data_IF_421436660620
#
_entry.id   IF_421436660620
#
_cell.length_a   1.000
_cell.length_b   1.000
_cell.length_c   1.000
_cell.angle_alpha   90.00
_cell.angle_beta   90.00
_cell.angle_gamma   90.00
#
_symmetry.space_group_name_H-M   'P 1'
#
loop_
_entity.id
_entity.type
_entity.pdbx_description
1 polymer ?
#
# COMPACT_ATOMS: atom_id res chain seq x y z
N UNK A 1 -13.16 -24.97 -7.74
CA UNK A 1 -13.59 -23.61 -7.56
C UNK A 1 -12.64 -22.48 -7.69
N UNK A 2 -13.42 -21.90 -8.98
CA UNK A 2 -12.93 -20.88 -9.03
C UNK A 2 -13.96 -19.53 -8.06
N UNK A 3 -12.78 -18.34 -7.69
CA UNK A 3 -13.11 -17.62 -6.93
C UNK A 3 -12.63 -15.70 -7.35
N UNK A 4 -12.88 -14.95 -7.25
CA UNK A 4 -12.58 -13.80 -8.17
C UNK A 4 -12.35 -12.64 -6.78
N UNK A 5 -11.43 -11.65 -6.88
CA UNK A 5 -11.46 -11.02 -5.70
C UNK A 5 -10.82 -9.72 -6.92
N UNK A 6 -11.77 -8.79 -6.84
CA UNK A 6 -11.17 -7.37 -7.72
C UNK A 6 -10.24 -6.12 -7.22
N UNK A 7 -9.73 -6.35 -6.13
CA UNK A 7 -8.68 -5.35 -5.66
C UNK A 7 -7.48 -6.17 -4.84
N UNK A 8 -6.72 -5.86 -4.79
CA UNK A 8 -5.46 -5.86 -3.87
C UNK A 8 -5.09 -4.43 -2.84
N UNK A 9 -5.13 -4.74 -1.67
CA UNK A 9 -4.47 -3.76 -0.91
C UNK A 9 -3.36 -4.21 -0.48
N UNK A 10 -2.49 -3.34 -0.37
CA UNK A 10 -0.82 -3.39 -0.29
C UNK A 10 -1.07 -2.02 1.25
N UNK A 11 -0.51 -2.67 2.04
CA UNK A 11 -0.87 -2.17 3.43
C UNK A 11 0.22 -2.12 4.89
N UNK A 12 0.49 -1.47 5.20
CA UNK A 12 1.33 -1.24 6.16
C UNK A 12 0.68 -1.98 7.32
N UNK A 13 1.47 -2.81 7.86
CA UNK A 13 1.16 -3.76 9.30
C UNK A 13 0.39 -3.03 10.68
N UNK A 14 0.84 -1.76 10.90
CA UNK A 14 0.94 -0.88 11.82
C UNK A 14 -0.90 -1.03 12.52
N UNK A 15 -0.89 -1.21 14.00
CA UNK A 15 -1.79 -1.28 14.39
C UNK A 15 -2.64 -0.35 14.86
N UNK A 16 -2.50 1.11 14.76
CA UNK A 16 -3.26 2.61 14.77
C UNK A 16 -4.02 2.51 13.44
N UNK A 17 -3.67 1.66 12.27
CA UNK A 17 -4.61 1.62 11.05
C UNK A 17 -5.74 0.65 11.12
N UNK A 18 -5.99 0.15 12.20
CA UNK A 18 -7.53 -0.83 12.64
C UNK A 18 -8.45 -0.44 12.08
N UNK A 19 -8.91 0.56 12.56
CA UNK A 19 -10.20 0.90 12.68
C UNK A 19 -10.34 2.05 11.66
N UNK A 20 -9.85 2.79 11.34
CA UNK A 20 -9.81 4.58 10.40
C UNK A 20 -9.59 3.74 8.88
N UNK A 21 -8.33 3.31 8.98
CA UNK A 21 -8.62 2.25 7.34
C UNK A 21 -9.59 1.92 6.96
N UNK A 22 -10.57 1.07 8.15
CA UNK A 22 -11.21 -0.13 7.53
C UNK A 22 -12.55 0.73 7.27
N UNK A 23 -13.08 2.21 7.55
CA UNK A 23 -13.75 2.66 7.72
C UNK A 23 -13.69 3.62 6.20
N UNK A 24 -12.33 4.38 5.96
CA UNK A 24 -12.06 4.69 4.40
C UNK A 24 -12.17 3.46 3.66
N UNK A 25 -12.03 2.19 3.92
CA UNK A 25 -12.26 1.19 2.83
C UNK A 25 -13.84 0.78 2.55
N UNK A 26 -14.38 1.32 3.36
CA UNK A 26 -15.69 0.93 3.32
C UNK A 26 -16.29 2.09 2.52
N UNK A 27 -15.90 3.21 2.64
CA UNK A 27 -16.83 4.97 2.32
C UNK A 27 -16.14 5.29 1.12
N UNK A 28 -14.88 4.82 0.71
CA UNK A 28 -14.07 4.91 -0.40
C UNK A 28 -14.57 4.81 -1.76
N UNK A 29 -15.64 3.33 -1.79
CA UNK A 29 -16.00 2.32 -3.17
C UNK A 29 -15.02 1.80 -3.79
N UNK A 30 -13.44 2.16 -3.64
CA UNK A 30 -12.50 1.44 -3.95
C UNK A 30 -12.27 0.06 -3.97
N UNK A 31 -12.99 -0.99 -2.64
CA UNK A 31 -12.85 -2.09 -2.70
C UNK A 31 -13.59 -2.56 -3.27
N UNK A 32 -14.60 -2.21 -4.09
CA UNK A 32 -16.03 -2.94 -4.67
C UNK A 32 -15.42 -4.42 -5.31
N UNK A 33 -15.82 -5.76 -4.99
CA UNK A 33 -15.61 -6.77 -5.74
C UNK A 33 -14.95 -7.65 -4.57
N UNK A 34 -14.88 -6.97 -3.21
CA UNK A 34 -13.82 -7.78 -2.41
C UNK A 34 -12.57 -7.26 -2.48
N UNK A 35 -11.44 -7.57 -1.51
CA UNK A 35 -10.00 -7.28 -1.82
C UNK A 35 -8.87 -7.86 -1.10
N UNK A 36 -8.15 -8.85 -1.87
CA UNK A 36 -6.96 -9.73 -0.61
C UNK A 36 -5.87 -8.42 -0.08
N UNK A 37 -4.99 -9.06 0.88
CA UNK A 37 -4.23 -7.72 1.72
C UNK A 37 -3.18 -8.78 1.36
N UNK A 38 -2.05 -7.76 1.50
CA UNK A 38 -0.87 -7.56 1.74
C UNK A 38 -0.49 -6.98 2.47
N UNK A 39 -0.14 -7.49 4.11
CA UNK A 39 0.33 -6.28 5.15
C UNK A 39 1.93 -6.18 6.07
N UNK A 40 2.79 -5.95 5.95
CA UNK A 40 3.98 -5.59 6.10
C UNK A 40 4.14 -4.61 6.39
N UNK A 41 5.19 -4.56 6.90
CA UNK A 41 5.95 -3.24 7.86
C UNK A 41 6.33 -2.41 6.66
N UNK A 42 5.87 -1.01 6.44
CA UNK A 42 6.02 -0.29 5.60
C UNK A 42 5.74 -0.32 4.19
N UNK A 43 4.62 -1.03 4.54
CA UNK A 43 3.51 -1.48 3.36
C UNK A 43 4.50 -1.95 1.84
N UNK A 44 4.48 -1.23 0.79
CA UNK A 44 5.72 -1.34 0.17
C UNK A 44 6.63 -0.86 -0.10
N UNK A 45 7.29 -0.44 1.11
CA UNK A 45 8.74 -0.54 0.90
C UNK A 45 10.01 -1.39 0.72
N UNK A 46 9.57 -2.66 0.74
CA UNK A 46 10.25 -3.68 0.78
C UNK A 46 9.98 -4.29 -0.91
N UNK A 47 9.22 -4.03 -1.93
CA UNK A 47 9.20 -4.53 -2.32
C UNK A 47 10.00 -2.87 -3.49
N UNK A 48 10.10 -1.68 -2.94
CA UNK A 48 10.58 -0.45 -3.35
C UNK A 48 12.08 -0.59 -3.57
N UNK A 49 12.42 -0.83 -2.00
CA UNK A 49 14.36 -0.97 -2.03
C UNK A 49 14.60 -2.45 -1.92
N UNK A 50 13.89 -3.47 -1.58
CA UNK A 50 14.19 -4.91 -1.24
C UNK A 50 15.13 -5.48 -2.08
N UNK A 51 16.14 -6.67 -1.66
CA UNK A 51 16.82 -7.23 -2.55
C UNK A 51 16.30 -7.88 -3.16
N UNK A 52 16.84 -8.33 -4.20
CA UNK A 52 16.15 -9.22 -5.67
C UNK A 52 15.02 -10.68 -4.64
N UNK A 53 15.67 -11.09 -3.64
CA UNK A 53 14.86 -12.33 -3.04
C UNK A 53 14.13 -11.77 -2.23
N UNK A 54 13.92 -10.38 -1.78
CA UNK A 54 12.33 -9.82 -1.07
C UNK A 54 11.32 -9.50 -2.02
N UNK A 55 12.14 -9.04 -3.37
CA UNK A 55 11.15 -8.18 -4.26
C UNK A 55 10.57 -9.36 -5.16
N UNK A 56 10.96 -10.49 -5.17
CA UNK A 56 10.53 -11.97 -5.65
C UNK A 56 9.49 -12.23 -4.89
N UNK A 57 9.70 -12.61 -3.86
CA UNK A 57 8.49 -13.36 -2.84
C UNK A 57 7.92 -11.89 -2.91
N UNK A 58 7.57 -10.59 -2.99
CA UNK A 58 6.48 -10.04 -2.68
C UNK A 58 5.58 -9.74 -3.44
N UNK A 59 6.41 -9.85 -5.52
CA UNK A 59 5.53 -10.29 -6.27
C UNK A 59 5.09 -11.41 -6.59
N UNK A 60 5.65 -12.54 -5.81
CA UNK A 60 4.40 -13.70 -5.65
C UNK A 60 3.63 -13.35 -4.54
N UNK A 61 3.03 -12.74 -4.06
CA UNK A 61 2.20 -12.86 -2.87
C UNK A 61 1.59 -11.84 -4.14
N UNK A 62 1.95 -10.73 -4.77
CA UNK A 62 0.94 -10.01 -5.42
C UNK A 62 0.07 -11.09 -6.84
N UNK A 63 1.38 -11.69 -7.46
CA UNK A 63 0.92 -13.15 -8.09
C UNK A 63 -0.41 -14.03 -7.85
N UNK A 64 -0.52 -14.26 -6.70
CA UNK A 64 -1.55 -14.58 -6.23
C UNK A 64 -2.96 -14.09 -6.19
N UNK A 65 -2.71 -12.72 -5.82
CA UNK A 65 -4.23 -11.71 -6.11
C UNK A 65 -4.56 -11.80 -7.84
N UNK A 66 -3.52 -11.19 -7.93
CA UNK A 66 -3.90 -10.66 -10.02
C UNK A 66 -3.86 -12.20 -10.65
N UNK A 67 -3.03 -13.20 -10.62
CA UNK A 67 -2.83 -14.36 -11.55
C UNK A 67 -4.26 -15.32 -11.63
N UNK A 68 -4.19 -15.40 -10.05
CA UNK A 68 -5.41 -16.78 -9.42
C UNK A 68 -6.79 -15.85 -8.98
N UNK A 69 -6.87 -14.80 -8.53
CA UNK A 69 -8.13 -14.19 -8.06
C UNK A 69 -8.54 -13.31 -9.02
N UNK A 70 -7.93 -12.87 -10.17
CA UNK A 70 -7.97 -12.13 -11.04
C UNK A 70 -8.34 -10.60 -11.13
N UNK A 71 -7.47 -10.07 -9.62
CA UNK A 71 -7.42 -8.54 -9.12
C UNK A 71 -7.02 -7.45 -10.46
N UNK A 72 -7.84 -6.82 -10.77
CA UNK A 72 -7.71 -6.02 -11.59
C UNK A 72 -7.11 -4.44 -11.60
N UNK A 73 -7.17 -4.56 -9.70
CA UNK A 73 -6.85 -3.20 -9.02
C UNK A 73 -5.89 -3.87 -7.84
N UNK A 74 -4.66 -2.66 -7.93
CA UNK A 74 -4.08 -2.40 -6.81
C UNK A 74 -3.86 -1.58 -6.13
N UNK A 75 -4.32 -1.16 -4.81
CA UNK A 75 -4.29 -0.14 -3.85
C UNK A 75 -2.89 -0.33 -3.34
N UNK A 76 -2.27 0.89 -3.27
CA UNK A 76 -0.81 1.00 -2.06
C UNK A 76 -1.52 2.30 -1.07
N UNK A 77 -1.49 1.72 0.05
CA UNK A 77 -1.48 2.39 0.80
C UNK A 77 -0.68 2.66 2.26
N UNK A 78 0.13 3.78 2.01
CA UNK A 78 1.09 3.80 3.02
C UNK A 78 0.78 5.22 3.61
N UNK A 79 1.77 5.73 4.94
CA UNK A 79 1.43 6.69 6.16
C UNK A 79 2.04 6.84 6.71
N UNK A 80 1.81 8.31 7.69
CA UNK A 80 2.43 9.37 8.35
C UNK A 80 3.42 8.03 9.57
N UNK A 81 4.30 8.85 10.29
CA UNK A 81 4.66 7.92 11.34
C UNK A 81 4.94 6.48 11.59
N UNK A 82 5.42 6.52 9.84
CA UNK A 82 6.00 4.94 9.92
C UNK A 82 6.96 4.45 10.65
N UNK A 83 6.87 3.16 11.35
CA UNK A 83 8.24 2.65 12.05
C UNK A 83 9.29 2.25 11.35
N UNK A 84 8.71 1.27 10.23
CA UNK A 84 9.75 0.99 9.24
C UNK A 84 10.67 2.36 8.37
N UNK A 85 10.31 3.01 8.22
CA UNK A 85 10.60 3.96 7.56
C UNK A 85 11.66 5.12 8.48
N UNK A 86 11.11 5.37 9.83
CA UNK A 86 11.69 5.86 10.71
C UNK A 86 12.96 4.94 11.18
N UNK A 87 13.16 3.72 11.31
CA UNK A 87 14.02 2.57 11.55
C UNK A 87 15.36 2.95 10.53
N UNK A 88 14.94 3.20 9.37
CA UNK A 88 15.85 3.24 8.18
C UNK A 88 16.45 5.22 7.53
N UNK A 89 15.12 5.70 8.16
CA UNK A 89 15.84 7.20 7.25
C UNK A 89 15.20 7.86 8.68
N UNK A 90 16.26 9.24 8.47
CA UNK A 90 16.08 10.30 9.75
C UNK A 90 14.82 11.52 8.80
N UNK A 91 13.88 11.84 9.32
CA UNK A 91 13.61 12.52 8.40
C UNK A 91 13.08 14.23 9.76
N UNK A 92 13.54 15.06 8.81
CA UNK A 92 13.88 16.55 8.87
C UNK A 92 12.33 17.11 9.79
N UNK A 93 11.42 16.62 8.71
CA UNK A 93 9.84 17.18 9.11
C UNK A 93 8.71 15.95 8.13
N UNK A 94 7.83 15.85 8.65
CA UNK A 94 6.70 15.13 8.64
C UNK A 94 6.58 15.05 6.68
N UNK A 95 6.56 16.42 5.82
CA UNK A 95 6.89 16.82 4.41
C UNK A 95 7.70 15.85 4.09
N UNK A 96 8.97 15.62 4.44
CA UNK A 96 10.08 14.69 3.94
C UNK A 96 9.46 13.30 4.09
N UNK A 97 9.51 13.03 5.11
CA UNK A 97 8.59 11.43 5.49
C UNK A 97 7.76 10.90 4.12
N UNK A 98 6.63 12.09 3.98
CA UNK A 98 6.00 11.71 2.88
C UNK A 98 6.46 11.78 1.60
N UNK A 99 7.29 12.67 0.96
CA UNK A 99 7.91 13.16 -0.03
C UNK A 99 8.85 11.58 -0.65
N UNK A 100 9.55 11.13 0.41
CA UNK A 100 10.38 9.81 0.36
C UNK A 100 9.33 8.48 0.46
N UNK A 101 8.00 8.69 0.96
CA UNK A 101 7.03 7.47 0.89
C UNK A 101 6.62 7.27 -0.56
N UNK A 102 6.29 8.87 -1.08
CA UNK A 102 5.46 8.96 -2.22
C UNK A 102 6.57 8.66 -3.43
N UNK A 103 7.41 8.72 -3.18
CA UNK A 103 8.65 8.36 -4.06
C UNK A 103 8.48 6.89 -4.37
N UNK A 104 8.66 6.15 -3.45
CA UNK A 104 8.83 4.75 -2.79
C UNK A 104 7.40 4.11 -3.80
N UNK A 105 6.31 4.31 -3.32
CA UNK A 105 4.98 3.90 -3.95
C UNK A 105 5.28 4.31 -5.12
N UNK A 106 5.89 5.55 -5.80
CA UNK A 106 5.95 5.72 -7.29
C UNK A 106 6.51 4.28 -8.26
N UNK A 107 7.94 4.03 -7.01
CA UNK A 107 8.63 3.05 -7.93
C UNK A 107 8.02 1.68 -7.58
N UNK A 108 7.23 1.45 -6.76
CA UNK A 108 6.29 0.38 -6.52
C UNK A 108 5.37 0.23 -8.30
N UNK A 109 4.63 1.37 -8.05
CA UNK A 109 3.57 1.55 -8.94
C UNK A 109 4.09 0.88 -10.77
N UNK A 110 5.95 1.69 -10.48
CA UNK A 110 5.99 1.23 -11.92
C UNK A 110 7.01 -0.67 -12.05
N UNK A 111 7.09 -1.03 -10.59
CA UNK A 111 7.42 -2.11 -10.94
C UNK A 111 6.30 -3.22 -11.31
N UNK A 112 4.99 -3.08 -10.55
CA UNK A 112 3.33 -3.21 -10.55
C UNK A 112 3.40 -3.35 -12.04
N UNK A 113 3.12 -2.28 -12.85
CA UNK A 113 2.89 -1.74 -14.45
C UNK A 113 3.85 -2.53 -15.15
N UNK A 114 4.73 -2.68 -15.17
CA UNK A 114 5.82 -3.70 -16.01
C UNK A 114 5.39 -4.62 -15.67
N UNK A 115 5.69 -5.76 -14.62
CA UNK A 115 4.74 -7.06 -14.95
C UNK A 115 3.22 -7.04 -14.83
N UNK A 116 2.67 -6.18 -14.71
CA UNK A 116 1.00 -6.36 -15.09
C UNK A 116 0.41 -5.25 -15.96
N UNK A 117 0.66 -5.18 -16.87
CA UNK A 117 0.53 -3.64 -17.48
C UNK A 117 -1.11 -3.34 -17.85
N UNK A 118 -2.10 -4.42 -17.41
CA UNK A 118 -3.15 -3.91 -17.65
C UNK A 118 -4.06 -3.92 -16.04
N UNK A 119 -3.33 -3.91 -14.77
CA UNK A 119 -3.47 -3.85 -14.09
C UNK A 119 -3.73 -2.67 -13.56
N UNK A 120 -4.75 -1.74 -12.80
CA UNK A 120 -4.58 0.15 -12.49
C UNK A 120 -4.06 -0.32 -10.96
N UNK A 121 -3.30 0.81 -10.69
CA UNK A 121 -2.51 0.78 -9.26
C UNK A 121 -2.90 2.23 -8.89
N UNK A 122 -3.37 2.19 -7.99
CA UNK A 122 -3.87 3.24 -7.47
C UNK A 122 -3.08 4.13 -5.88
N UNK A 123 -2.49 4.90 -5.58
CA UNK A 123 -1.43 5.09 -4.95
C UNK A 123 -2.27 6.50 -3.65
N UNK A 124 -2.39 5.70 -2.04
CA UNK A 124 -3.47 6.45 -1.34
C UNK A 124 -2.21 6.63 -0.33
N UNK A 125 -2.58 7.52 0.48
CA UNK A 125 -1.83 8.39 1.78
C UNK A 125 -2.82 8.38 3.08
N UNK A 126 -2.53 8.12 3.62
CA UNK A 126 -3.16 8.07 5.24
C UNK A 126 -2.10 9.18 6.02
N UNK A 127 -2.94 10.32 6.78
CA UNK A 127 -2.05 11.17 7.62
C UNK A 127 -2.34 10.92 9.02
N UNK A 128 -1.74 10.45 9.73
CA UNK A 128 -2.28 10.29 10.88
C UNK A 128 -2.39 11.79 11.86
N UNK A 129 -3.43 12.15 12.65
CA UNK A 129 -3.00 13.10 13.22
C UNK A 129 -3.25 12.85 14.68
N UNK A 130 -3.23 11.88 15.53
CA UNK A 130 -2.66 11.72 16.05
C UNK A 130 -1.75 10.40 17.07
N UNK A 131 -1.24 10.55 18.24
CA UNK A 131 -0.69 8.85 18.75
C UNK A 131 -1.54 7.46 18.24
N UNK A 132 -2.34 8.10 18.11
CA UNK A 132 -3.16 6.72 18.28
C UNK A 132 -4.05 5.95 17.43
N UNK A 133 -4.17 6.64 16.18
CA UNK A 133 -4.75 7.01 14.70
C UNK A 133 -6.28 6.65 15.07
N UNK A 134 -6.68 7.73 15.93
CA UNK A 134 -8.37 7.81 15.84
C UNK A 134 -8.33 8.43 14.80
N UNK A 135 -7.72 9.55 14.49
CA UNK A 135 -8.25 10.45 13.29
C UNK A 135 -7.33 10.43 12.20
N UNK A 136 -7.42 9.92 11.03
CA UNK A 136 -6.48 9.79 9.64
C UNK A 136 -6.97 10.69 8.90
N UNK A 137 -6.25 11.14 8.25
CA UNK A 137 -6.50 12.19 6.79
C UNK A 137 -6.08 11.23 5.87
N UNK A 138 -7.04 11.01 4.76
CA UNK A 138 -7.33 10.09 3.66
C UNK A 138 -6.89 10.76 2.24
N UNK A 139 -5.89 10.64 1.26
CA UNK A 139 -5.60 11.56 0.03
C UNK A 139 -5.33 10.36 -0.79
N UNK A 140 -5.76 10.12 -1.84
CA UNK A 140 -5.79 9.57 -3.55
C UNK A 140 -4.70 10.01 -3.60
N UNK A 141 -3.51 9.75 -3.70
CA UNK A 141 -2.10 10.68 -4.58
C UNK A 141 -2.09 10.14 -6.06
N UNK A 142 -2.02 11.64 -6.80
CA UNK A 142 -2.14 11.18 -8.14
C UNK A 142 -0.39 12.14 -8.43
N UNK A 143 -0.16 11.65 -10.11
CA UNK A 143 0.89 12.05 -10.88
C UNK A 143 1.80 10.45 -11.18
#
# INVERSE_FOLDING_TARGET
MSHNCKNLLIRCMDFRLRDELMNWIDESGLFEGGFDVISLAGASKSLADGSGEIKDFFLQQVSVSTDLHHASRVVVFHHSDCGAYAKDCSFASKEEEKTKQIEDMKKTREILKEKYPSVEVILSWGDLQDEHGEKINFEIVEG
#
